data_IF_561091382127
#
_entry.id   IF_561091382127
#
_cell.length_a   1.000
_cell.length_b   1.000
_cell.length_c   1.000
_cell.angle_alpha   90.00
_cell.angle_beta   90.00
_cell.angle_gamma   90.00
#
_symmetry.space_group_name_H-M   'P 1'
#
loop_
_entity.id
_entity.type
_entity.pdbx_description
1 polymer ?
#
# COMPACT_ATOMS: atom_id res chain seq x y z
N UNK A 1 -9.83 24.89 -8.48
CA UNK A 1 -8.12 24.10 -8.99
C UNK A 1 -7.76 23.44 -7.97
N UNK A 2 -7.31 22.66 -8.34
CA UNK A 2 -6.72 20.98 -7.84
C UNK A 2 -5.66 21.38 -7.27
N UNK A 3 -5.37 21.89 -6.06
CA UNK A 3 -3.91 21.45 -5.85
C UNK A 3 -3.29 20.37 -5.61
N UNK A 4 -1.94 19.93 -5.96
CA UNK A 4 -1.69 18.90 -6.51
C UNK A 4 -0.84 18.46 -5.05
N UNK A 5 -0.95 17.38 -4.77
CA UNK A 5 -0.28 16.70 -3.59
C UNK A 5 0.95 15.96 -3.57
N UNK A 6 2.15 16.56 -2.95
CA UNK A 6 3.39 16.16 -3.15
C UNK A 6 4.22 16.20 -2.06
N UNK A 7 5.07 15.05 -1.63
CA UNK A 7 5.25 14.99 -0.30
C UNK A 7 7.03 15.97 -0.64
N UNK A 8 7.36 16.69 0.26
CA UNK A 8 8.31 17.58 0.34
C UNK A 8 10.12 17.51 -0.02
N UNK A 9 9.97 16.10 0.94
CA UNK A 9 11.25 14.97 0.35
C UNK A 9 11.06 13.88 -0.04
N UNK A 10 11.78 13.16 -0.91
CA UNK A 10 11.81 11.66 -0.93
C UNK A 10 13.02 11.38 -0.53
N UNK A 11 12.99 10.12 0.51
CA UNK A 11 14.02 9.64 1.38
C UNK A 11 14.67 8.18 1.70
N UNK A 12 13.32 7.51 1.59
CA UNK A 12 13.52 5.94 1.70
C UNK A 12 14.35 5.53 0.65
N UNK A 13 15.58 4.70 0.41
CA UNK A 13 16.29 4.34 -0.39
C UNK A 13 16.30 2.59 -0.11
N UNK A 14 16.51 1.75 -1.22
CA UNK A 14 16.99 0.26 -1.12
C UNK A 14 17.68 -0.25 0.02
N UNK A 15 18.84 0.95 0.39
CA UNK A 15 19.37 0.58 1.55
C UNK A 15 18.68 0.13 2.55
N UNK A 16 18.18 1.22 3.13
CA UNK A 16 17.16 1.46 4.28
C UNK A 16 16.21 0.28 4.30
N UNK A 17 15.89 -0.27 3.27
CA UNK A 17 15.22 -1.72 3.46
C UNK A 17 15.38 -2.89 3.80
N UNK A 18 16.82 -2.90 3.38
CA UNK A 18 17.77 -4.27 2.93
C UNK A 18 18.25 -4.04 4.47
N UNK A 19 18.74 -2.87 5.25
CA UNK A 19 18.94 -2.94 6.55
C UNK A 19 17.90 -3.53 7.50
N UNK A 20 16.56 -3.10 7.11
CA UNK A 20 15.43 -3.63 8.23
C UNK A 20 15.20 -5.47 7.76
N UNK A 21 14.99 -5.95 6.30
CA UNK A 21 14.94 -7.64 6.68
C UNK A 21 16.34 -7.59 7.15
N UNK A 22 17.48 -7.47 7.07
CA UNK A 22 18.43 -8.11 7.84
C UNK A 22 18.14 -7.95 9.68
N UNK A 23 18.06 -6.86 9.43
CA UNK A 23 17.75 -6.85 11.44
C UNK A 23 16.80 -7.88 11.76
N UNK A 24 15.59 -8.03 10.98
CA UNK A 24 14.64 -9.00 12.02
C UNK A 24 14.53 -10.57 11.44
N UNK A 25 15.39 -10.58 10.19
CA UNK A 25 15.60 -11.97 10.44
C UNK A 25 14.77 -12.46 8.85
N UNK A 26 13.72 -11.70 8.56
CA UNK A 26 12.80 -11.91 7.26
C UNK A 26 13.22 -11.74 5.83
N UNK A 27 12.94 -12.45 5.14
CA UNK A 27 13.18 -12.72 3.83
C UNK A 27 12.86 -11.58 3.23
N UNK A 28 11.07 -10.96 3.29
CA UNK A 28 10.82 -10.26 3.05
C UNK A 28 9.47 -10.21 4.15
N UNK A 29 9.07 -8.86 5.04
CA UNK A 29 8.20 -9.16 6.01
C UNK A 29 7.24 -7.37 6.03
N UNK A 30 6.34 -7.07 5.96
CA UNK A 30 5.61 -5.75 6.80
C UNK A 30 5.31 -6.53 8.09
N UNK A 31 5.87 -6.37 9.11
CA UNK A 31 5.55 -6.39 10.58
C UNK A 31 5.65 -4.30 10.72
N UNK A 32 3.74 -4.52 11.17
CA UNK A 32 3.31 -3.50 11.55
C UNK A 32 3.87 -3.31 13.23
N UNK A 33 4.62 -3.20 13.97
CA UNK A 33 4.86 -3.03 14.94
C UNK A 33 4.42 -1.68 15.56
N UNK A 34 3.51 -0.94 15.82
CA UNK A 34 3.75 0.20 16.46
C UNK A 34 2.98 0.33 17.89
N UNK A 35 3.98 1.68 18.64
CA UNK A 35 3.65 1.37 20.11
C UNK A 35 1.99 2.42 20.28
N UNK A 36 1.05 1.96 20.83
CA UNK A 36 0.06 3.05 21.65
C UNK A 36 0.27 4.28 20.64
N UNK A 37 -1.04 4.07 19.66
CA UNK A 37 -1.77 5.15 19.11
C UNK A 37 -3.03 4.46 18.81
N UNK A 38 -4.23 5.07 18.99
CA UNK A 38 -5.25 4.49 18.65
C UNK A 38 -5.63 4.13 17.45
N UNK A 39 -5.01 4.49 16.37
CA UNK A 39 -4.92 4.28 14.79
C UNK A 39 -3.94 3.81 13.91
N UNK A 40 -4.42 2.02 13.86
CA UNK A 40 -3.39 1.61 13.26
C UNK A 40 -3.44 2.14 11.36
N UNK A 41 -2.17 1.71 10.97
CA UNK A 41 -2.38 1.90 9.66
C UNK A 41 -3.15 1.08 9.02
N UNK A 42 -3.82 -0.30 9.32
CA UNK A 42 -4.48 -1.23 8.84
C UNK A 42 -5.88 -0.61 8.26
N UNK A 43 -6.48 0.63 8.99
CA UNK A 43 -7.99 1.12 8.47
C UNK A 43 -7.79 1.83 7.26
N UNK A 44 -6.56 3.15 7.73
CA UNK A 44 -6.69 3.62 5.99
C UNK A 44 -6.01 2.73 4.64
N UNK A 45 -5.97 1.63 5.00
CA UNK A 45 -5.30 0.57 3.90
C UNK A 45 -6.77 0.56 3.16
N UNK A 46 -7.36 -0.35 4.53
CA UNK A 46 -8.87 -1.22 3.93
C UNK A 46 -9.76 -0.23 3.31
N UNK A 47 -9.52 1.32 3.25
CA UNK A 47 -10.41 2.34 3.04
C UNK A 47 -10.38 2.30 2.04
N UNK A 48 -8.87 2.64 1.42
CA UNK A 48 -8.57 2.72 0.25
C UNK A 48 -8.59 1.91 -0.78
N UNK A 49 -8.55 0.46 -0.25
CA UNK A 49 -8.65 -0.37 -1.00
C UNK A 49 -10.31 -0.97 -1.53
N UNK A 50 -11.35 -0.53 -0.46
CA UNK A 50 -12.70 -0.82 -0.34
C UNK A 50 -13.19 0.44 -1.52
N UNK A 51 -12.80 2.04 -0.97
CA UNK A 51 -13.47 2.88 -2.17
C UNK A 51 -12.87 2.87 -3.48
N UNK A 52 -11.71 1.36 -3.89
CA UNK A 52 -11.14 1.75 -5.50
C UNK A 52 -12.15 0.29 -5.59
N UNK A 53 -12.52 -0.75 -5.02
CA UNK A 53 -13.64 -1.79 -5.26
C UNK A 53 -12.72 -3.16 -5.05
N UNK A 54 -11.21 -3.12 -4.46
CA UNK A 54 -10.19 -3.93 -4.48
C UNK A 54 -10.40 -4.66 -3.30
N UNK A 55 -9.91 -6.37 -3.67
CA UNK A 55 -10.27 -7.04 -2.53
C UNK A 55 -8.51 -7.27 -1.99
N UNK A 56 -8.11 -6.73 -0.78
CA UNK A 56 -6.57 -7.39 -0.99
C UNK A 56 -5.71 -8.25 -1.26
N UNK A 57 -6.47 -9.63 -2.00
CA UNK A 57 -6.07 -10.05 -2.53
C UNK A 57 -5.69 -10.37 -4.14
N UNK A 58 -5.89 -9.23 -4.59
CA UNK A 58 -6.19 -8.88 -6.20
C UNK A 58 -5.03 -7.45 -5.92
N UNK A 59 -4.11 -7.05 -4.85
CA UNK A 59 -3.20 -5.95 -5.02
C UNK A 59 -1.94 -6.92 -5.03
N UNK A 60 -0.78 -6.21 -6.03
CA UNK A 60 0.47 -7.00 -5.77
C UNK A 60 1.40 -5.91 -4.70
N UNK A 61 2.52 -6.57 -4.50
CA UNK A 61 3.15 -6.36 -3.45
C UNK A 61 3.96 -4.86 -3.34
N UNK A 62 3.72 -4.09 -4.73
CA UNK A 62 4.46 -3.29 -4.94
C UNK A 62 3.28 -2.15 -4.62
N UNK A 63 2.12 -2.91 -5.04
CA UNK A 63 0.73 -1.77 -4.63
C UNK A 63 0.66 -1.50 -3.13
N UNK A 64 0.91 -2.21 -2.42
CA UNK A 64 0.70 -2.00 -0.67
C UNK A 64 1.76 -1.80 -0.58
N UNK A 65 3.27 -1.80 -1.19
CA UNK A 65 4.27 -0.80 -0.84
C UNK A 65 4.18 0.57 -1.27
N UNK A 66 4.30 0.91 -2.24
CA UNK A 66 3.72 2.49 -1.96
C UNK A 66 2.41 2.85 -1.11
N UNK A 67 1.40 1.89 -1.11
CA UNK A 67 0.32 2.54 -0.07
C UNK A 67 0.67 2.67 1.57
N UNK A 68 1.67 1.94 1.87
CA UNK A 68 2.25 1.83 3.12
C UNK A 68 3.42 3.33 3.29
N UNK A 69 4.23 2.99 2.31
CA UNK A 69 4.89 4.14 1.73
C UNK A 69 4.06 5.28 2.39
N UNK A 70 2.87 6.11 1.61
CA UNK A 70 2.75 6.80 1.50
C UNK A 70 1.68 7.42 2.65
N UNK A 71 1.19 6.47 3.25
CA UNK A 71 0.34 6.21 4.44
C UNK A 71 1.25 6.56 5.40
N UNK A 72 2.62 6.12 5.81
CA UNK A 72 3.61 6.68 6.95
C UNK A 72 4.19 7.68 6.33
N UNK A 73 5.03 8.27 5.04
CA UNK A 73 5.42 9.77 4.85
C UNK A 73 4.16 11.13 4.84
N UNK A 74 2.88 10.73 4.70
CA UNK A 74 1.95 11.54 5.15
C UNK A 74 1.49 11.86 6.62
N UNK A 75 1.71 10.46 7.09
CA UNK A 75 1.70 10.54 8.72
C UNK A 75 3.21 11.53 9.40
N UNK A 76 4.21 11.10 8.55
CA UNK A 76 5.53 11.96 9.73
C UNK A 76 5.49 13.28 8.69
N UNK A 77 4.79 13.58 8.10
CA UNK A 77 4.31 14.97 7.43
C UNK A 77 3.06 15.71 8.44
N UNK A 78 2.18 14.96 8.99
CA UNK A 78 1.08 15.58 9.83
C UNK A 78 0.07 16.22 8.49
N UNK A 79 0.39 15.10 7.22
CA UNK A 79 -0.75 15.21 6.37
C UNK A 79 -1.61 14.52 6.09
N UNK A 80 -2.92 14.85 5.88
CA UNK A 80 -3.96 13.97 5.51
C UNK A 80 -4.29 13.10 4.11
N UNK A 81 -4.25 11.25 3.90
CA UNK A 81 -4.00 11.00 3.07
C UNK A 81 -5.44 9.93 2.73
N UNK A 82 -6.13 9.79 1.88
CA UNK A 82 -7.34 9.39 1.00
C UNK A 82 -7.02 8.46 0.07
N UNK A 83 -8.37 8.20 -0.83
CA UNK A 83 -8.14 7.76 -1.99
C UNK A 83 -8.15 8.87 -3.24
N UNK A 84 -7.36 10.15 -2.77
CA UNK A 84 -7.94 11.39 -3.73
C UNK A 84 -6.29 11.60 -3.90
N UNK A 85 -5.75 11.95 -3.17
CA UNK A 85 -4.22 11.75 -2.69
C UNK A 85 -3.30 10.67 -3.51
N UNK A 86 -4.23 9.88 -3.20
CA UNK A 86 -3.29 8.25 -3.94
C UNK A 86 -3.42 8.18 -5.02
N UNK A 87 -4.69 8.45 -5.50
CA UNK A 87 -4.86 8.52 -6.79
C UNK A 87 -4.09 9.72 -7.87
N UNK A 88 -3.66 10.69 -7.33
CA UNK A 88 -2.90 12.21 -7.71
C UNK A 88 -1.41 11.42 -7.94
N UNK A 89 -0.89 10.23 -6.91
CA UNK A 89 0.57 10.01 -7.34
C UNK A 89 0.57 8.88 -7.10
N UNK A 90 -0.24 8.16 -7.78
CA UNK A 90 0.36 6.97 -8.87
C UNK A 90 -1.02 6.70 -9.41
N UNK A 91 -0.74 5.91 -10.85
CA UNK A 91 -1.61 5.11 -11.71
C UNK A 91 -1.73 4.03 -11.10
N UNK A 92 -3.35 3.17 -10.92
CA UNK A 92 -3.45 2.27 -10.61
C UNK A 92 -3.47 1.43 -11.94
N UNK A 93 -2.57 -0.39 -12.57
CA UNK A 93 -2.79 -0.93 -13.53
C UNK A 93 -3.28 -2.05 -13.36
N UNK A 94 -3.89 -2.54 -14.06
CA UNK A 94 -4.21 -4.06 -14.38
C UNK A 94 -3.10 -4.70 -14.58
N UNK A 95 -2.92 -6.13 -14.15
CA UNK A 95 -1.57 -6.59 -14.20
C UNK A 95 -1.72 -7.65 -15.78
N UNK A 96 -0.77 -7.40 -16.81
CA UNK A 96 -0.89 -7.96 -18.40
C UNK A 96 -1.12 -9.61 -18.34
N UNK A 97 -0.09 -10.09 -17.24
CA UNK A 97 0.12 -10.93 -17.09
C UNK A 97 -0.68 -12.20 -16.26
N UNK A 98 -1.59 -11.28 -15.16
CA UNK A 98 -2.97 -11.77 -13.92
C UNK A 98 -3.34 -10.59 -13.90
N UNK A 99 -4.55 -10.94 -15.01
CA UNK A 99 -5.79 -9.46 -15.37
C UNK A 99 -6.74 -9.91 -14.10
N UNK A 100 -6.55 -10.61 -12.99
CA UNK A 100 -7.13 -10.49 -11.81
C UNK A 100 -6.76 -9.75 -10.56
N UNK A 101 -5.34 -9.94 -11.19
CA UNK A 101 -4.50 -8.52 -10.19
C UNK A 101 -4.24 -6.98 -10.22
N UNK A 102 -3.61 -6.46 -9.92
CA UNK A 102 -3.52 -4.62 -9.51
C UNK A 102 -2.29 -4.26 -9.31
N UNK A 103 -1.20 -3.32 -9.97
CA UNK A 103 -0.48 -2.98 -9.43
C UNK A 103 -0.33 -0.98 -9.40
N UNK A 104 0.58 -0.74 -9.08
CA UNK A 104 0.38 0.81 -9.24
C UNK A 104 1.72 1.20 -9.82
N UNK A 105 1.78 2.40 -10.73
CA UNK A 105 3.53 3.37 -10.93
C UNK A 105 2.97 4.59 -10.46
N UNK A 106 3.83 5.15 -9.87
CA UNK A 106 3.79 6.69 -9.45
C UNK A 106 4.27 7.43 -10.61
N UNK A 107 3.39 8.49 -10.16
CA UNK A 107 3.75 9.36 -11.42
C UNK A 107 4.72 10.24 -11.62
N UNK A 108 5.43 10.01 -12.53
CA UNK A 108 7.02 10.86 -12.79
C UNK A 108 6.86 12.35 -11.50
N UNK A 109 8.27 12.24 -11.26
CA UNK A 109 8.42 13.10 -10.34
C UNK A 109 7.65 12.57 -8.52
N UNK A 110 6.93 11.62 -8.55
CA UNK A 110 6.38 11.75 -7.24
C UNK A 110 6.39 10.55 -6.73
N UNK A 111 7.72 10.16 -6.54
CA UNK A 111 7.93 8.87 -5.91
C UNK A 111 9.04 9.53 -4.44
N UNK A 112 8.06 8.57 -3.72
CA UNK A 112 8.61 8.65 -2.78
C UNK A 112 9.19 7.67 -1.72
N UNK A 113 9.44 6.72 -2.71
CA UNK A 113 11.33 5.50 -2.49
C UNK A 113 11.54 5.11 -3.80
N UNK A 114 13.15 5.68 -3.80
CA UNK A 114 13.96 5.59 -4.75
C UNK A 114 14.10 4.02 -4.81
N UNK A 115 14.71 3.68 -5.98
CA UNK A 115 16.12 2.92 -6.50
C UNK A 115 15.37 1.15 -5.91
N UNK A 116 13.90 1.13 -5.97
CA UNK A 116 12.95 0.08 -6.18
C UNK A 116 12.35 -1.03 -6.88
N UNK A 117 13.13 -1.92 -7.73
CA UNK A 117 12.52 -2.54 -8.61
C UNK A 117 11.25 -2.56 -8.99
N UNK A 118 10.72 -2.21 -10.19
CA UNK A 118 9.03 -2.14 -10.49
C UNK A 118 8.61 -3.36 -10.40
N UNK A 119 9.37 -4.40 -10.95
CA UNK A 119 8.80 -5.45 -11.41
C UNK A 119 9.17 -6.26 -9.58
N UNK A 120 7.78 -7.01 -9.15
CA UNK A 120 7.92 -8.29 -7.52
C UNK A 120 8.10 -9.23 -8.83
N UNK A 121 8.75 -9.97 -8.18
CA UNK A 121 9.07 -11.55 -8.64
C UNK A 121 8.96 -12.55 -7.53
N UNK A 122 8.14 -13.64 -7.60
CA UNK A 122 7.87 -14.54 -6.76
C UNK A 122 7.03 -14.30 -5.27
N UNK A 123 6.72 -13.30 -5.51
CA UNK A 123 5.66 -12.42 -4.27
C UNK A 123 4.66 -13.23 -3.85
N UNK A 124 3.99 -14.12 -4.48
CA UNK A 124 2.85 -15.01 -4.23
C UNK A 124 3.30 -16.76 -3.51
N UNK A 125 4.79 -16.68 -3.57
CA UNK A 125 5.73 -17.11 -3.02
C UNK A 125 6.48 -16.81 -1.09
N UNK A 126 6.00 -15.80 -1.53
CA UNK A 126 6.72 -14.82 -0.15
C UNK A 126 6.24 -13.97 0.80
N UNK A 127 4.42 -14.07 0.19
CA UNK A 127 3.36 -13.16 0.83
C UNK A 127 2.66 -14.06 1.37
N UNK A 128 2.58 -14.19 2.37
CA UNK A 128 1.04 -14.97 3.29
C UNK A 128 -0.35 -13.78 3.57
N UNK A 129 -1.45 -14.17 3.66
CA UNK A 129 -2.36 -13.38 3.80
C UNK A 129 -2.75 -14.14 4.89
N UNK A 130 -2.84 -12.93 5.86
CA UNK A 130 -3.95 -13.50 6.97
C UNK A 130 -5.55 -12.93 7.44
N UNK A 131 -6.03 -13.79 8.13
CA UNK A 131 -7.64 -13.65 8.15
C UNK A 131 -8.00 -11.96 8.61
N UNK A 132 -8.69 -11.12 8.10
CA UNK A 132 -9.13 -9.84 8.27
C UNK A 132 -10.34 -10.20 9.41
N UNK A 133 -10.27 -9.88 10.20
CA UNK A 133 -11.09 -9.83 10.98
C UNK A 133 -11.13 -8.22 12.00
N UNK A 134 -11.99 -8.50 13.23
CA UNK A 134 -12.05 -7.56 14.35
C UNK A 134 -10.96 -7.29 15.20
N UNK A 135 -9.90 -8.84 15.41
CA UNK A 135 -8.77 -8.96 16.21
C UNK A 135 -7.63 -8.16 15.38
N UNK A 136 -7.34 -8.49 14.01
CA UNK A 136 -6.64 -8.32 13.18
C UNK A 136 -6.38 -6.65 12.78
N UNK A 137 -7.90 -5.93 12.58
CA UNK A 137 -8.14 -4.31 11.81
C UNK A 137 -8.77 -3.48 12.57
N UNK A 138 -9.40 -3.85 14.12
CA UNK A 138 -10.35 -3.20 14.52
C UNK A 138 -11.69 -3.29 14.17
N UNK A 139 -12.38 -1.56 14.44
CA UNK A 139 -13.53 -1.81 14.30
C UNK A 139 -14.10 -1.33 12.40
N UNK A 140 -13.07 -1.80 11.81
CA UNK A 140 -13.44 -1.06 10.06
C UNK A 140 -14.59 -2.39 9.95
N UNK A 141 -15.78 -1.43 8.95
CA UNK A 141 -16.87 -1.55 8.00
C UNK A 141 -16.14 -2.78 7.26
N UNK A 142 -16.59 -3.78 7.24
CA UNK A 142 -16.25 -5.15 6.51
C UNK A 142 -16.92 -4.96 5.47
N UNK A 143 -18.61 -4.42 5.65
CA UNK A 143 -19.24 -4.53 4.66
C UNK A 143 -18.58 -3.96 3.80
N UNK A 144 -18.17 -2.64 3.26
CA UNK A 144 -17.08 -1.72 2.79
C UNK A 144 -16.36 -2.57 1.62
N UNK A 145 -15.69 -3.90 1.87
CA UNK A 145 -14.58 -4.78 1.18
C UNK A 145 -15.35 -5.41 0.63
N UNK A 146 -15.03 -5.42 -0.69
CA UNK A 146 -15.22 -6.22 -2.01
C UNK A 146 -15.46 -7.78 -2.05
N UNK A 147 -16.41 -8.60 -1.77
CA UNK A 147 -16.40 -9.94 -1.51
C UNK A 147 -16.51 -11.03 -3.08
N UNK A 148 -16.42 -10.38 -4.07
CA UNK A 148 -15.86 -10.51 -5.45
C UNK A 148 -15.03 -9.93 -5.83
N UNK A 149 -14.14 -10.31 -6.84
CA UNK A 149 -12.99 -10.10 -7.33
C UNK A 149 -13.57 -8.74 -8.41
N UNK A 150 -12.43 -7.93 -7.88
CA UNK A 150 -13.07 -7.03 -9.53
C UNK A 150 -12.86 -7.26 -10.59
N UNK A 151 -13.81 -6.91 -11.57
CA UNK A 151 -13.10 -7.44 -12.98
C UNK A 151 -12.33 -6.11 -13.42
N UNK A 152 -12.61 -4.51 -13.57
CA UNK A 152 -12.73 -3.32 -13.37
C UNK A 152 -12.29 -2.45 -12.78
N UNK A 153 -11.81 -1.50 -12.58
CA UNK A 153 -11.16 0.07 -11.61
C UNK A 153 -12.27 0.89 -11.84
N UNK A 154 -13.01 1.54 -11.64
CA UNK A 154 -13.92 2.75 -11.88
C UNK A 154 -13.19 4.11 -11.28
#
# INVERSE_FOLDING_TARGET
MSSSFSFPRPITKTDDLEDFYKMYGVDRAVVLDWADTTETLETPILEILAELGLSLTQILPNFLRYLIAFLVRAREEGLSFGLSEFRQLVLVKRNQHNPSTFLVSPCPGRHVIEDIPYRDEKWRELFFVFKVDRASVGEFDFSRLPRSWAENIG
#
